data_IF_861481423435
#
_entry.id   IF_861481423435
#
_cell.length_a   1.000
_cell.length_b   1.000
_cell.length_c   1.000
_cell.angle_alpha   90.00
_cell.angle_beta   90.00
_cell.angle_gamma   90.00
#
_symmetry.space_group_name_H-M   'P 1'
#
loop_
_entity.id
_entity.type
_entity.pdbx_description
1 polymer ?
#
# COMPACT_ATOMS: atom_id res chain seq x y z
N UNK A 1 -14.38 -13.20 0.85
CA UNK A 1 -14.38 -12.21 1.82
C UNK A 1 -15.20 -10.82 1.07
N UNK A 2 -16.23 -10.10 1.78
CA UNK A 2 -17.00 -8.76 1.23
C UNK A 2 -15.79 -7.45 0.57
N UNK A 3 -14.59 -7.78 0.93
CA UNK A 3 -13.50 -6.91 0.41
C UNK A 3 -12.51 -7.48 -0.55
N UNK A 4 -11.72 -6.49 -1.35
CA UNK A 4 -11.16 -7.19 -2.21
C UNK A 4 -9.62 -7.55 -1.61
N UNK A 5 -9.46 -8.59 -2.00
CA UNK A 5 -8.40 -9.52 -1.23
C UNK A 5 -7.25 -9.01 -2.20
N UNK A 6 -6.21 -8.50 -1.85
CA UNK A 6 -5.09 -7.32 -1.80
C UNK A 6 -4.09 -8.08 -2.71
N UNK A 7 -3.50 -9.66 -1.69
CA UNK A 7 -2.83 -10.37 -2.04
C UNK A 7 -2.73 -11.14 -3.03
N UNK A 8 -4.18 -11.37 -3.81
CA UNK A 8 -4.11 -11.93 -4.71
C UNK A 8 -4.38 -11.42 -5.94
N UNK A 9 -4.46 -10.14 -5.92
CA UNK A 9 -5.16 -9.07 -6.83
C UNK A 9 -3.41 -8.04 -7.13
N UNK A 10 -2.56 -8.06 -6.68
CA UNK A 10 -1.57 -7.49 -6.64
C UNK A 10 -0.42 -8.74 -6.84
N UNK A 11 -0.61 -9.79 -6.83
CA UNK A 11 0.35 -10.68 -7.48
C UNK A 11 -0.25 -11.15 -8.45
N UNK A 12 -1.07 -11.45 -8.92
CA UNK A 12 -2.21 -11.29 -10.31
C UNK A 12 -1.60 -10.37 -11.29
N UNK A 13 -1.84 -9.48 -10.91
CA UNK A 13 -1.51 -8.14 -11.62
C UNK A 13 0.08 -7.45 -11.66
N UNK A 14 0.93 -6.40 -12.61
CA UNK A 14 1.87 -5.53 -12.00
C UNK A 14 1.46 -4.21 -11.64
N UNK A 15 -0.11 -4.01 -12.31
CA UNK A 15 -0.68 -2.56 -11.96
C UNK A 15 -2.36 -2.72 -11.24
N UNK A 16 -2.59 -2.01 -10.39
CA UNK A 16 -4.16 -2.24 -10.04
C UNK A 16 -4.83 -1.19 -9.60
N UNK A 17 -5.91 -0.59 -9.81
CA UNK A 17 -6.53 0.38 -8.96
C UNK A 17 -6.85 0.48 -7.69
N UNK A 18 -6.90 1.69 -7.25
CA UNK A 18 -6.92 1.61 -5.81
C UNK A 18 -7.65 3.01 -5.33
N UNK A 19 -8.14 2.99 -4.24
CA UNK A 19 -9.34 3.90 -3.61
C UNK A 19 -8.13 4.97 -3.61
N UNK A 20 -8.36 6.36 -3.92
CA UNK A 20 -7.64 6.94 -3.52
C UNK A 20 -8.30 7.46 -2.13
N UNK A 21 -8.03 7.82 -1.22
CA UNK A 21 -8.23 8.57 -0.17
C UNK A 21 -7.32 9.52 0.70
N UNK A 22 -6.31 9.77 0.23
CA UNK A 22 -5.53 11.05 0.35
C UNK A 22 -5.21 12.25 -0.82
N UNK A 23 -4.43 12.61 -0.58
CA UNK A 23 -3.38 13.30 -1.63
C UNK A 23 -2.29 12.46 -2.49
N UNK A 24 -2.30 12.24 -3.49
CA UNK A 24 -1.19 11.02 -4.05
C UNK A 24 -0.70 12.02 -5.31
N UNK A 25 0.55 12.30 -5.51
CA UNK A 25 1.12 12.37 -6.81
C UNK A 25 1.72 11.44 -7.77
N UNK A 26 1.58 11.59 -8.82
CA UNK A 26 2.37 10.63 -9.53
C UNK A 26 4.03 10.23 -9.34
N UNK A 27 4.38 8.89 -8.89
CA UNK A 27 5.62 8.96 -8.29
C UNK A 27 5.83 8.58 -6.92
N UNK A 28 4.74 8.91 -6.49
CA UNK A 28 4.40 8.70 -4.78
C UNK A 28 5.11 7.10 -4.46
N UNK A 29 5.23 7.24 -3.81
CA UNK A 29 5.58 5.39 -2.88
C UNK A 29 4.66 4.92 -2.11
N UNK A 30 3.95 3.68 -2.21
CA UNK A 30 2.94 3.72 -1.66
C UNK A 30 3.06 1.94 -0.93
N UNK A 31 3.21 1.92 0.43
CA UNK A 31 2.94 0.69 1.29
C UNK A 31 2.09 0.06 1.39
N UNK A 32 1.16 -1.34 0.83
CA UNK A 32 0.05 -1.63 0.96
C UNK A 32 0.37 -2.14 1.89
N UNK A 33 -0.83 -2.28 3.43
CA UNK A 33 -0.90 -2.86 4.54
C UNK A 33 -2.02 -4.00 4.28
N UNK A 34 -2.12 -5.22 4.47
CA UNK A 34 -2.93 -6.39 4.99
C UNK A 34 -3.57 -6.72 5.99
N UNK A 35 -4.54 -6.69 6.46
CA UNK A 35 -5.45 -6.99 7.94
C UNK A 35 -4.96 -8.09 8.28
N UNK A 36 -5.42 -8.51 9.19
CA UNK A 36 -5.96 -9.59 9.49
C UNK A 36 -6.37 -10.18 9.18
N UNK A 37 -5.91 -11.66 8.94
CA UNK A 37 -4.92 -12.06 9.44
C UNK A 37 -3.15 -12.16 9.62
N UNK A 38 -3.44 -11.52 8.48
CA UNK A 38 -1.99 -10.80 8.01
C UNK A 38 -1.24 -10.18 9.01
N UNK A 39 -1.80 -8.95 9.27
CA UNK A 39 -1.08 -8.16 9.56
C UNK A 39 0.09 -7.08 9.47
N UNK A 40 0.10 -6.91 8.12
CA UNK A 40 1.59 -6.71 7.75
C UNK A 40 1.39 -6.01 6.56
N UNK A 41 2.82 -5.25 6.47
CA UNK A 41 2.95 -4.58 4.85
C UNK A 41 3.44 -5.75 4.27
N UNK A 42 2.86 -5.81 2.96
CA UNK A 42 3.13 -6.77 1.69
C UNK A 42 3.61 -6.25 0.78
N UNK A 43 3.46 -4.92 0.28
CA UNK A 43 3.52 -4.54 -1.12
C UNK A 43 4.39 -2.97 -0.88
N UNK A 44 5.54 -3.00 -1.86
CA UNK A 44 5.85 -1.56 -2.31
C UNK A 44 4.76 -1.33 -3.61
N UNK A 45 4.69 -0.08 -3.79
CA UNK A 45 3.72 -0.01 -4.77
C UNK A 45 4.43 1.61 -5.28
N UNK A 46 4.16 1.97 -6.52
CA UNK A 46 4.64 3.35 -7.01
C UNK A 46 3.10 3.99 -7.68
N UNK A 47 2.48 5.12 -7.62
CA UNK A 47 1.35 5.58 -8.09
C UNK A 47 1.99 6.20 -9.89
N UNK A 48 1.36 5.32 -10.71
CA UNK A 48 1.33 6.13 -11.78
C UNK A 48 0.34 6.90 -12.86
N UNK A 49 -1.17 6.68 -11.77
CA UNK A 49 -2.41 7.91 -12.48
C UNK A 49 -2.87 7.82 -11.00
N UNK A 50 -3.37 8.97 -11.19
CA UNK A 50 -3.88 9.56 -9.63
C UNK A 50 -5.35 10.41 -10.32
N UNK A 51 -6.14 11.21 -9.09
CA UNK A 51 -6.93 11.58 -9.54
C UNK A 51 -7.60 11.46 -10.42
N UNK A 52 -8.14 9.56 -10.54
CA UNK A 52 -8.71 9.02 -11.67
C UNK A 52 -10.34 9.02 -11.19
N UNK A 53 -11.56 9.97 -11.95
CA UNK A 53 -12.62 9.84 -11.61
C UNK A 53 -13.37 8.40 -11.89
N UNK A 54 -13.90 7.85 -10.59
CA UNK A 54 -14.74 6.88 -10.72
C UNK A 54 -15.81 7.17 -10.00
N UNK A 55 -16.97 6.73 -11.31
CA UNK A 55 -18.69 6.88 -10.93
C UNK A 55 -18.86 4.91 -9.98
N UNK A 56 -19.17 5.31 -8.82
CA UNK A 56 -20.11 3.96 -8.40
C UNK A 56 -21.71 4.30 -8.48
N UNK A 57 -21.82 2.95 -9.05
CA UNK A 57 -23.03 2.34 -9.49
C UNK A 57 -23.89 1.44 -8.09
N UNK A 58 -24.83 1.42 -8.21
CA UNK A 58 -25.50 1.14 -7.28
C UNK A 58 -26.01 1.24 -5.94
N UNK A 59 -26.78 2.60 -5.95
CA UNK A 59 -27.01 3.10 -4.84
C UNK A 59 -26.98 4.65 -5.24
N UNK A 60 -27.18 5.35 -4.50
CA UNK A 60 -26.75 6.80 -4.49
C UNK A 60 -25.51 7.11 -5.76
N UNK A 61 -25.60 8.09 -6.80
CA UNK A 61 -24.79 8.12 -7.36
C UNK A 61 -23.34 8.91 -6.61
N UNK A 62 -22.32 8.31 -6.47
CA UNK A 62 -20.84 9.23 -5.84
C UNK A 62 -19.95 9.18 -6.56
N UNK A 63 -19.41 10.01 -6.79
CA UNK A 63 -18.15 10.22 -7.11
C UNK A 63 -16.95 10.25 -6.33
N UNK A 64 -15.90 8.95 -6.79
CA UNK A 64 -14.86 8.69 -5.82
C UNK A 64 -13.34 9.10 -6.70
N UNK A 65 -12.21 9.17 -5.85
CA UNK A 65 -11.29 9.09 -6.72
C UNK A 65 -10.40 7.66 -6.16
N UNK A 66 -10.11 7.46 -8.05
CA UNK A 66 -9.22 5.66 -7.97
C UNK A 66 -7.75 6.44 -8.51
N UNK A 67 -6.95 5.63 -8.13
CA UNK A 67 -5.32 5.92 -8.35
C UNK A 67 -5.14 4.35 -9.58
N UNK A 68 -3.88 4.27 -10.03
CA UNK A 68 -3.04 3.28 -10.39
C UNK A 68 -1.67 2.80 -9.94
N UNK A 69 -1.83 1.91 -9.21
CA UNK A 69 -0.30 1.48 -8.53
C UNK A 69 0.38 0.26 -9.41
N UNK A 70 1.63 0.60 -9.41
CA UNK A 70 2.49 0.04 -10.58
C UNK A 70 3.09 -0.65 -8.42
N UNK A 71 2.84 -2.35 -8.67
CA UNK A 71 4.04 -2.97 -7.97
C UNK A 71 5.04 -3.08 -8.17
N UNK A 72 6.25 -3.33 -7.56
CA UNK A 72 7.58 -2.66 -7.19
C UNK A 72 7.88 -3.93 -6.46
N UNK A 73 7.73 -4.02 -5.39
CA UNK A 73 8.04 -5.25 -4.53
C UNK A 73 7.12 -5.94 -3.94
N UNK A 74 7.54 -7.31 -3.56
CA UNK A 74 6.83 -7.84 -2.22
C UNK A 74 7.42 -8.68 -1.21
N UNK A 75 7.21 -7.60 0.52
CA UNK A 75 8.05 -8.78 1.37
C UNK A 75 7.51 -9.65 1.60
N UNK A 76 7.93 -10.70 2.85
CA UNK A 76 7.58 -11.47 3.14
C UNK A 76 6.80 -11.05 4.14
N UNK A 77 5.31 -11.85 5.01
CA UNK A 77 4.57 -11.84 5.81
C UNK A 77 5.35 -11.53 6.96
N UNK A 78 6.62 -12.00 7.28
CA UNK A 78 7.11 -11.84 8.64
C UNK A 78 7.92 -10.24 8.44
N UNK A 79 8.29 -9.70 7.75
CA UNK A 79 9.53 -8.39 7.54
C UNK A 79 8.71 -7.32 8.42
N UNK A 80 7.54 -6.80 7.62
CA UNK A 80 6.96 -5.57 8.19
C UNK A 80 5.75 -6.16 9.06
N UNK A 81 5.76 -6.83 10.05
CA UNK A 81 4.67 -7.08 10.59
C UNK A 81 3.65 -5.69 11.89
N UNK A 82 2.90 -5.87 11.97
CA UNK A 82 2.62 -5.15 12.88
C UNK A 82 3.08 -4.75 14.13
N UNK A 83 3.65 -5.82 15.21
CA UNK A 83 4.57 -5.47 15.71
C UNK A 83 5.85 -4.63 15.78
N UNK A 84 6.45 -5.39 14.47
CA UNK A 84 7.62 -4.28 13.73
C UNK A 84 7.56 -2.85 13.64
N UNK A 85 6.35 -2.52 12.53
CA UNK A 85 5.27 -0.90 12.83
C UNK A 85 5.09 -0.38 14.14
N UNK A 86 4.75 -1.42 14.99
CA UNK A 86 4.50 -0.37 16.62
C UNK A 86 5.99 0.12 17.06
N UNK A 87 6.86 -0.69 16.93
CA UNK A 87 8.36 -0.51 17.33
C UNK A 87 8.79 0.64 16.70
N UNK A 88 8.33 1.26 15.56
CA UNK A 88 9.04 1.98 14.76
C UNK A 88 8.19 3.04 14.92
N UNK A 89 6.98 3.43 15.36
CA UNK A 89 5.92 4.46 15.41
C UNK A 89 4.56 4.42 15.10
N UNK A 90 4.33 3.71 14.21
CA UNK A 90 2.85 2.68 14.04
C UNK A 90 2.20 1.91 14.71
N UNK A 91 1.16 2.36 15.67
CA UNK A 91 0.86 1.75 16.56
C UNK A 91 -0.32 1.38 16.30
N UNK A 92 -1.44 1.69 14.99
CA UNK A 92 -2.13 0.91 14.16
C UNK A 92 -2.52 1.69 12.67
N UNK A 93 -2.75 0.92 12.15
CA UNK A 93 -3.37 1.57 10.88
C UNK A 93 -4.51 1.29 10.17
N UNK A 94 -5.27 2.26 10.16
CA UNK A 94 -6.36 3.22 9.67
C UNK A 94 -6.78 4.08 8.71
N UNK A 95 -6.62 3.72 7.35
CA UNK A 95 -6.55 4.48 6.24
C UNK A 95 -5.15 5.17 6.28
N UNK A 96 -5.33 5.68 4.86
CA UNK A 96 -3.74 6.54 4.40
C UNK A 96 -3.36 7.41 5.86
N UNK A 97 -1.78 7.21 5.60
CA UNK A 97 -0.73 8.01 6.82
C UNK A 97 0.69 7.58 6.06
N UNK A 98 0.99 8.88 6.63
CA UNK A 98 2.61 9.17 5.98
C UNK A 98 3.09 7.88 7.06
N UNK A 99 4.53 7.69 6.41
CA UNK A 99 5.45 6.45 7.22
C UNK A 99 6.36 6.97 7.83
N UNK A 100 6.87 6.92 9.19
CA UNK A 100 7.49 7.60 9.87
C UNK A 100 9.02 7.42 9.67
N UNK A 101 9.96 8.26 9.91
CA UNK A 101 11.13 7.78 9.17
C UNK A 101 11.94 6.62 10.44
N UNK A 102 11.77 6.46 11.09
CA UNK A 102 12.14 5.00 11.78
C UNK A 102 11.38 3.96 10.78
N UNK A 103 10.59 3.71 10.66
CA UNK A 103 10.01 2.85 9.96
C UNK A 103 10.53 2.85 8.22
N UNK A 104 10.28 3.85 7.80
CA UNK A 104 11.40 3.96 6.45
C UNK A 104 12.65 3.51 6.02
N UNK A 105 13.55 4.17 7.36
CA UNK A 105 14.81 3.67 7.08
C UNK A 105 14.91 1.39 7.91
N UNK A 106 13.61 1.47 8.28
CA UNK A 106 13.59 -0.51 8.43
C UNK A 106 13.14 -0.73 6.93
N UNK A 107 12.46 -0.52 6.04
CA UNK A 107 11.71 -0.47 4.61
C UNK A 107 13.26 -0.87 3.92
N UNK A 108 14.06 1.00 3.79
CA UNK A 108 14.85 0.90 2.71
C UNK A 108 16.06 -0.06 3.32
N UNK A 109 16.46 -0.76 4.24
CA UNK A 109 17.25 -1.80 4.43
C UNK A 109 16.81 -3.39 4.79
N UNK A 110 15.72 -3.28 4.43
CA UNK A 110 14.72 -4.48 3.76
C UNK A 110 15.04 -4.59 2.48
N UNK A 111 14.83 -3.24 1.71
CA UNK A 111 14.84 -3.14 -0.14
C UNK A 111 17.08 -3.99 -0.30
N UNK A 112 17.24 -3.18 0.68
CA UNK A 112 18.79 -3.03 0.28
C UNK A 112 19.44 -4.58 0.37
N UNK A 113 18.67 -4.81 1.11
CA UNK A 113 18.77 -7.11 1.75
C UNK A 113 18.53 -7.70 0.59
N UNK A 114 17.45 -7.58 -0.16
CA UNK A 114 16.93 -8.02 -1.39
C UNK A 114 17.49 -7.52 -2.56
N UNK A 115 18.43 -6.62 -2.58
CA UNK A 115 19.07 -5.83 -3.84
C UNK A 115 18.40 -5.10 -4.72
N UNK A 116 17.29 -4.38 -4.41
CA UNK A 116 16.56 -3.57 -4.56
C UNK A 116 17.04 -2.52 -4.43
N UNK A 117 16.26 -1.62 -5.76
CA UNK A 117 16.92 0.06 -5.24
C UNK A 117 16.05 0.83 -4.15
N UNK A 118 16.79 1.43 -3.70
CA UNK A 118 15.85 2.44 -2.60
C UNK A 118 15.39 3.39 -2.96
N UNK A 119 13.96 3.95 -2.94
CA UNK A 119 12.74 4.61 -3.10
C UNK A 119 12.81 5.71 -2.33
#
# INVERSE_FOLDING_TARGET
>A
PKYYDVEAAVAAQDTIRWKQSSRVAVGDTIYLYVAAPVSAILYQCKAVEVDIPFRRTGGPVKLERVMEIQRLHQFRPDQLTLDVLRSHGVYSVRGPRSVPEPLLEEIHFLLRQAGKEVL
#
